data_IF_047324266936
#
_entry.id   IF_047324266936
#
_cell.length_a   1.000
_cell.length_b   1.000
_cell.length_c   1.000
_cell.angle_alpha   90.00
_cell.angle_beta   90.00
_cell.angle_gamma   90.00
#
_symmetry.space_group_name_H-M   'P 1'
#
loop_
_entity.id
_entity.type
_entity.pdbx_description
1 polymer ?
#
# COMPACT_ATOMS: atom_id res chain seq x y z
N UNK A 1 -10.38 -18.58 -6.71
CA UNK A 1 -10.54 -17.33 -7.47
C UNK A 1 -12.10 -16.75 -6.76
N UNK A 2 -12.10 -15.60 -6.65
CA UNK A 2 -13.81 -14.97 -6.43
C UNK A 2 -14.62 -14.87 -7.70
N UNK A 3 -15.88 -14.49 -7.30
CA UNK A 3 -16.97 -14.52 -8.59
C UNK A 3 -16.56 -12.71 -9.18
N UNK A 4 -15.88 -12.21 -8.13
CA UNK A 4 -15.28 -10.86 -9.13
C UNK A 4 -13.90 -10.73 -9.85
N UNK A 5 -13.48 -12.56 -9.64
CA UNK A 5 -11.52 -12.00 -10.50
C UNK A 5 -11.89 -11.73 -11.93
N UNK A 6 -13.05 -11.42 -12.59
CA UNK A 6 -13.25 -10.67 -13.99
C UNK A 6 -13.43 -9.35 -14.14
N UNK A 7 -13.86 -9.04 -13.10
CA UNK A 7 -14.55 -7.71 -12.95
C UNK A 7 -14.03 -6.22 -13.12
N UNK A 8 -12.60 -6.32 -13.86
CA UNK A 8 -12.03 -5.49 -14.13
C UNK A 8 -12.45 -5.14 -15.93
N UNK A 9 -12.41 -6.43 -16.42
CA UNK A 9 -13.07 -6.75 -17.87
C UNK A 9 -14.51 -6.72 -18.16
N UNK A 10 -14.97 -7.18 -17.26
CA UNK A 10 -16.23 -7.20 -17.28
C UNK A 10 -17.16 -6.07 -18.12
N UNK A 11 -17.96 -6.60 -18.80
CA UNK A 11 -18.89 -5.61 -19.22
C UNK A 11 -20.34 -5.41 -18.85
N UNK A 12 -20.68 -4.18 -19.56
CA UNK A 12 -22.25 -4.50 -19.04
C UNK A 12 -23.11 -4.64 -20.49
N UNK A 13 -24.58 -4.80 -20.62
CA UNK A 13 -25.59 -4.92 -21.13
C UNK A 13 -25.23 -4.19 -22.77
N UNK A 14 -24.70 -2.69 -22.50
CA UNK A 14 -24.56 -2.07 -23.71
C UNK A 14 -22.92 -1.54 -24.17
N UNK A 15 -22.25 -2.86 -23.88
CA UNK A 15 -20.85 -3.14 -24.21
C UNK A 15 -19.69 -2.57 -23.45
N UNK A 16 -19.76 -1.73 -22.62
CA UNK A 16 -19.25 -0.88 -21.74
C UNK A 16 -19.03 -1.74 -20.43
N UNK A 17 -17.60 -1.12 -20.22
CA UNK A 17 -16.62 -1.65 -19.03
C UNK A 17 -17.67 -1.41 -17.44
N UNK A 18 -18.05 -2.30 -16.78
CA UNK A 18 -18.41 -2.04 -15.27
C UNK A 18 -17.63 -1.15 -14.65
N UNK A 19 -16.13 -1.05 -14.55
CA UNK A 19 -15.28 -0.42 -13.56
C UNK A 19 -15.23 0.85 -14.83
N UNK A 20 -15.19 1.90 -14.58
CA UNK A 20 -15.55 3.01 -15.57
C UNK A 20 -13.54 3.81 -16.15
N UNK A 21 -13.63 4.31 -16.92
CA UNK A 21 -12.19 4.76 -16.87
C UNK A 21 -11.82 5.53 -15.93
N UNK A 22 -10.07 5.42 -15.61
CA UNK A 22 -9.67 6.49 -14.16
C UNK A 22 -10.00 6.34 -13.21
N UNK A 23 -10.99 5.09 -12.92
CA UNK A 23 -10.61 4.28 -11.32
C UNK A 23 -9.69 3.74 -11.01
N UNK A 24 -9.35 3.92 -9.56
CA UNK A 24 -8.82 2.67 -8.92
C UNK A 24 -8.90 1.00 -8.69
N UNK A 25 -8.40 0.16 -9.02
CA UNK A 25 -8.36 -0.84 -8.42
C UNK A 25 -7.62 -1.59 -7.74
N UNK A 26 -8.29 -1.37 -6.56
CA UNK A 26 -7.47 -1.97 -5.62
C UNK A 26 -7.80 -3.79 -5.57
N UNK A 27 -6.23 -4.62 -5.58
CA UNK A 27 -5.96 -5.87 -6.35
C UNK A 27 -6.15 -7.03 -4.85
N UNK A 28 -6.80 -8.02 -4.79
CA UNK A 28 -6.51 -8.85 -3.74
C UNK A 28 -6.24 -8.13 -2.18
N UNK A 29 -7.29 -7.04 -2.01
CA UNK A 29 -7.37 -6.47 -1.00
C UNK A 29 -7.44 -6.82 0.67
N UNK A 30 -7.78 -8.24 -0.07
CA UNK A 30 -8.22 -9.27 1.41
C UNK A 30 -7.34 -10.63 1.49
N UNK A 31 -5.99 -11.11 0.29
CA UNK A 31 -5.28 -11.60 0.09
C UNK A 31 -4.00 -10.89 -0.02
N UNK A 32 -2.90 -11.78 -1.16
CA UNK A 32 -1.93 -11.11 -1.42
C UNK A 32 -1.71 -11.56 -3.48
N UNK A 33 -1.47 -10.68 -3.97
CA UNK A 33 -1.32 -10.71 -5.25
C UNK A 33 -0.59 -11.70 -5.90
N UNK A 34 0.91 -11.87 -4.81
CA UNK A 34 1.97 -12.72 -5.25
C UNK A 34 1.81 -13.85 -4.33
N UNK A 35 0.93 -14.70 -3.59
CA UNK A 35 0.67 -15.91 -3.01
C UNK A 35 0.84 -17.00 -4.16
N UNK A 36 1.60 -18.24 -3.87
CA UNK A 36 1.34 -18.71 -4.84
C UNK A 36 0.37 -19.85 -5.07
N UNK A 37 -0.69 -19.87 -4.26
CA UNK A 37 -1.83 -20.38 -4.75
C UNK A 37 -2.71 -19.59 -6.06
N UNK A 38 -1.95 -18.55 -5.96
CA UNK A 38 -2.28 -17.58 -7.08
C UNK A 38 -1.90 -17.84 -8.65
N UNK A 39 -0.34 -18.78 -9.12
CA UNK A 39 0.38 -18.75 -9.79
C UNK A 39 -0.12 -19.25 -10.61
N UNK A 40 -1.47 -20.30 -11.00
CA UNK A 40 -2.22 -20.86 -11.69
C UNK A 40 -2.80 -20.05 -12.75
N UNK A 41 -3.33 -18.69 -12.45
CA UNK A 41 -4.28 -17.90 -12.94
C UNK A 41 -3.56 -16.38 -12.52
N UNK A 42 -2.49 -16.00 -12.14
CA UNK A 42 -1.86 -14.94 -12.41
C UNK A 42 -1.90 -14.06 -13.44
N UNK A 43 -1.65 -15.31 -14.74
CA UNK A 43 -0.96 -14.88 -16.07
C UNK A 43 -2.36 -14.04 -16.69
N UNK A 44 -2.99 -14.72 -16.33
CA UNK A 44 -5.25 -14.14 -16.87
C UNK A 44 -5.00 -12.85 -16.31
N UNK A 45 -4.93 -12.83 -15.03
CA UNK A 45 -4.68 -11.27 -14.50
C UNK A 45 -3.90 -9.93 -14.71
N UNK A 46 -2.25 -11.02 -15.07
CA UNK A 46 -1.96 -9.47 -15.79
C UNK A 46 -2.37 -9.38 -16.83
N UNK A 47 -2.87 -10.44 -18.29
CA UNK A 47 -3.91 -10.06 -19.08
C UNK A 47 -5.01 -8.83 -19.01
N UNK A 48 -5.99 -9.14 -18.03
CA UNK A 48 -7.14 -8.17 -17.40
C UNK A 48 -6.34 -6.63 -17.28
N UNK A 49 -5.41 -6.63 -16.78
CA UNK A 49 -4.87 -5.81 -15.94
C UNK A 49 -4.12 -4.49 -17.02
N UNK A 50 -3.87 -5.37 -18.21
CA UNK A 50 -3.13 -4.73 -19.52
C UNK A 50 -4.09 -4.26 -20.47
N UNK A 51 -5.34 -4.99 -20.18
CA UNK A 51 -6.19 -4.65 -21.21
C UNK A 51 -6.83 -3.26 -20.46
N UNK A 52 -6.62 -3.10 -19.41
CA UNK A 52 -7.54 -2.00 -18.53
C UNK A 52 -6.48 -0.85 -18.41
N UNK A 53 -5.41 -0.51 -19.24
CA UNK A 53 -4.06 0.58 -18.85
C UNK A 53 -5.01 2.12 -18.17
N UNK A 54 -6.47 2.36 -18.72
CA UNK A 54 -7.27 3.32 -18.69
C UNK A 54 -7.67 3.73 -16.88
N UNK A 55 -7.51 2.06 -16.09
CA UNK A 55 -7.24 2.07 -15.04
C UNK A 55 -6.21 2.30 -13.96
N UNK A 56 -6.10 2.60 -12.91
CA UNK A 56 -4.91 1.95 -11.74
C UNK A 56 -5.08 0.95 -11.46
N UNK A 57 -4.19 0.12 -11.16
CA UNK A 57 -4.42 -0.84 -10.04
C UNK A 57 -3.28 -0.83 -8.92
N UNK A 58 -3.75 -1.09 -7.94
CA UNK A 58 -2.87 -1.07 -6.59
C UNK A 58 -3.05 -2.44 -6.10
N UNK A 59 -1.59 -2.73 -5.80
CA UNK A 59 -1.36 -3.97 -4.94
C UNK A 59 -0.59 -3.91 -3.64
N UNK A 60 -1.02 -4.29 -2.69
CA UNK A 60 -0.47 -4.16 -1.76
C UNK A 60 0.37 -5.70 -1.40
N UNK A 61 1.42 -5.72 -1.01
CA UNK A 61 2.13 -7.17 -0.93
C UNK A 61 3.06 -7.13 0.15
N UNK A 62 3.08 -8.12 0.73
CA UNK A 62 4.15 -8.61 1.95
C UNK A 62 5.08 -9.44 1.53
N UNK A 63 5.17 -10.13 0.09
CA UNK A 63 5.83 -11.10 -0.62
C UNK A 63 6.87 -10.46 -1.67
N UNK A 64 7.68 -9.22 -1.32
CA UNK A 64 8.07 -8.46 -1.94
C UNK A 64 8.90 -9.23 -3.01
N UNK A 65 9.88 -10.64 -2.22
CA UNK A 65 10.88 -11.72 -2.53
C UNK A 65 10.46 -12.29 -4.01
N UNK A 66 8.73 -12.44 -3.82
CA UNK A 66 8.14 -13.04 -5.06
C UNK A 66 7.85 -12.57 -5.96
N UNK A 67 7.91 -11.07 -6.23
CA UNK A 67 7.39 -9.76 -7.06
C UNK A 67 8.26 -10.12 -8.69
N UNK A 68 10.00 -10.18 -8.52
CA UNK A 68 9.96 -10.56 -10.06
C UNK A 68 10.11 -11.78 -10.68
N UNK A 69 9.72 -13.01 -10.39
CA UNK A 69 9.76 -14.04 -10.54
C UNK A 69 7.96 -14.36 -11.20
N UNK A 70 7.46 -12.86 -10.55
CA UNK A 70 5.53 -12.91 -10.68
C UNK A 70 5.49 -11.92 -12.00
N UNK A 71 6.05 -11.44 -12.32
CA UNK A 71 6.32 -9.90 -13.25
C UNK A 71 5.45 -10.69 -14.95
N UNK A 72 4.97 -10.27 -15.59
CA UNK A 72 4.64 -10.73 -16.88
C UNK A 72 6.04 -10.65 -17.82
N UNK A 73 6.06 -11.08 -18.90
CA UNK A 73 7.46 -10.79 -19.56
C UNK A 73 7.55 -9.66 -20.65
N UNK A 74 6.78 -8.86 -20.70
CA UNK A 74 6.77 -7.55 -21.39
C UNK A 74 6.48 -6.50 -20.18
N UNK A 75 6.64 -6.81 -18.77
CA UNK A 75 6.89 -5.69 -17.94
C UNK A 75 7.73 -4.81 -17.96
N UNK A 76 9.14 -4.99 -18.85
CA UNK A 76 9.98 -4.02 -18.90
C UNK A 76 10.33 -3.31 -17.42
N UNK A 77 10.40 -1.12 -17.71
CA UNK A 77 10.71 -0.83 -16.37
C UNK A 77 9.20 -0.17 -15.60
N UNK A 78 8.31 -1.15 -15.85
CA UNK A 78 6.68 -1.03 -14.73
C UNK A 78 6.04 -0.56 -16.06
N UNK A 79 5.01 -0.98 -15.58
CA UNK A 79 3.76 -0.14 -16.07
C UNK A 79 3.41 1.19 -15.27
N UNK A 80 2.91 2.28 -15.86
CA UNK A 80 2.61 3.38 -15.40
C UNK A 80 1.28 3.30 -14.52
N UNK A 81 0.26 2.39 -15.13
CA UNK A 81 -1.01 2.16 -14.29
C UNK A 81 -1.01 1.38 -13.28
N UNK A 82 0.06 0.43 -13.10
CA UNK A 82 -0.05 -0.27 -11.76
C UNK A 82 1.10 0.14 -10.31
N UNK A 83 0.76 0.41 -9.12
CA UNK A 83 1.15 0.83 -7.79
C UNK A 83 1.34 -0.37 -7.16
N UNK A 84 2.46 -0.39 -6.60
CA UNK A 84 3.26 -1.86 -6.28
C UNK A 84 3.29 -1.18 -5.07
N UNK A 85 2.94 -1.69 -3.79
CA UNK A 85 2.73 -0.91 -2.39
C UNK A 85 3.25 -2.34 -1.54
N UNK A 86 4.71 -1.93 -0.58
CA UNK A 86 5.12 -2.94 -0.25
C UNK A 86 4.80 -2.42 1.41
N UNK A 87 4.11 -3.39 2.07
CA UNK A 87 4.51 -3.10 3.45
C UNK A 87 5.30 -3.31 4.27
N UNK A 88 5.76 -2.51 5.39
CA UNK A 88 6.39 -2.70 6.34
C UNK A 88 5.64 -2.23 7.81
N UNK A 89 5.46 -3.12 8.87
CA UNK A 89 5.10 -3.03 9.62
C UNK A 89 6.23 -3.38 10.89
N UNK A 90 7.28 -3.54 11.12
CA UNK A 90 8.43 -3.51 11.54
C UNK A 90 9.73 -3.09 11.11
N UNK A 91 10.65 -2.63 11.88
CA UNK A 91 11.71 -2.43 11.20
C UNK A 91 12.54 -3.38 10.59
N UNK A 92 12.52 -4.79 11.13
CA UNK A 92 13.13 -5.99 10.91
C UNK A 92 12.36 -6.05 9.43
N UNK A 93 11.05 -6.29 9.10
CA UNK A 93 10.18 -5.89 7.85
C UNK A 93 10.59 -5.00 6.61
N UNK A 94 11.24 -3.68 7.29
CA UNK A 94 11.14 -2.89 6.33
C UNK A 94 12.78 -2.98 5.90
N UNK A 95 13.58 -3.57 6.50
CA UNK A 95 15.12 -3.77 6.26
C UNK A 95 15.43 -5.05 5.57
N UNK A 96 14.11 -5.84 5.52
CA UNK A 96 14.44 -7.02 4.62
C UNK A 96 13.88 -6.76 3.63
N UNK A 97 12.57 -6.28 3.29
CA UNK A 97 12.05 -5.69 1.96
C UNK A 97 12.19 -5.04 1.53
N UNK A 98 12.79 -3.74 1.70
CA UNK A 98 12.80 -2.39 0.97
C UNK A 98 13.96 -2.54 0.25
N UNK A 99 15.20 -3.34 0.52
CA UNK A 99 16.53 -3.49 -0.80
C UNK A 99 16.03 -4.12 -1.73
N UNK A 100 14.68 -5.25 -1.80
CA UNK A 100 14.57 -5.45 -2.70
C UNK A 100 13.73 -4.41 -3.45
N UNK A 101 12.55 -4.15 -2.84
CA UNK A 101 11.29 -3.39 -3.45
C UNK A 101 12.09 -2.60 -4.21
N UNK A 102 13.37 -1.68 -3.93
CA UNK A 102 14.38 -0.52 -4.39
C UNK A 102 14.45 -1.30 -5.77
N UNK A 103 15.12 -2.53 -5.63
CA UNK A 103 15.43 -2.85 -7.19
C UNK A 103 14.61 -3.38 -8.21
N UNK A 104 13.19 -3.47 -7.62
CA UNK A 104 12.46 -3.88 -8.92
C UNK A 104 11.70 -2.79 -9.69
N UNK A 105 11.59 -3.34 -11.26
CA UNK A 105 11.92 -2.04 -12.13
C UNK A 105 10.10 -1.82 -11.64
N UNK A 106 9.93 -0.91 -11.22
CA UNK A 106 8.74 0.25 -10.95
C UNK A 106 8.96 1.15 -11.29
N UNK A 107 7.63 2.08 -12.08
CA UNK A 107 7.10 3.37 -12.17
C UNK A 107 6.91 3.97 -10.70
N UNK A 108 5.74 3.52 -10.04
CA UNK A 108 5.28 3.83 -8.83
C UNK A 108 5.74 3.28 -7.76
N UNK A 109 6.29 3.72 -6.69
CA UNK A 109 6.57 3.04 -5.38
C UNK A 109 5.78 3.93 -4.02
N UNK A 110 4.90 2.56 -3.57
CA UNK A 110 4.21 3.33 -2.33
C UNK A 110 4.58 2.28 -0.98
N UNK A 111 4.93 3.07 0.33
CA UNK A 111 5.56 2.41 1.24
C UNK A 111 4.19 2.07 2.23
N UNK A 112 3.45 0.98 2.76
CA UNK A 112 2.62 0.82 3.42
C UNK A 112 3.45 0.41 5.00
N UNK A 113 3.31 1.22 6.30
CA UNK A 113 3.19 0.67 7.22
C UNK A 113 2.13 0.82 8.47
N UNK A 114 1.33 -0.62 7.76
CA UNK A 114 0.16 -0.61 8.33
C UNK A 114 -0.02 -2.52 8.55
N UNK A 115 -0.49 -2.43 10.48
CA UNK A 115 0.18 -2.11 10.99
C UNK A 115 1.17 -1.13 11.12
N UNK A 116 0.84 -0.02 11.83
CA UNK A 116 2.66 0.61 12.29
C UNK A 116 2.38 -0.53 13.85
N UNK A 117 3.42 -1.33 13.76
CA UNK A 117 3.69 -1.80 15.13
C UNK A 117 5.03 -1.60 16.30
N UNK A 118 5.81 -0.41 15.62
CA UNK A 118 6.85 -0.03 16.38
C UNK A 118 7.79 1.39 15.96
N UNK A 119 8.66 2.24 16.29
CA UNK A 119 8.58 3.34 15.52
C UNK A 119 9.99 2.60 14.29
N UNK A 120 9.84 3.50 13.09
CA UNK A 120 10.58 2.88 12.04
C UNK A 120 11.66 3.77 11.48
N UNK A 121 12.87 3.75 11.20
CA UNK A 121 13.91 4.51 10.59
C UNK A 121 13.74 3.85 9.53
N UNK A 122 13.20 4.60 8.40
CA UNK A 122 13.15 4.44 6.75
C UNK A 122 13.91 5.82 6.13
N UNK A 123 14.91 6.72 7.11
CA UNK A 123 15.25 6.93 6.56
C UNK A 123 16.29 7.07 5.10
N UNK A 124 17.22 6.05 5.54
CA UNK A 124 18.48 5.60 4.49
C UNK A 124 17.42 5.50 2.96
N UNK A 125 16.25 4.91 3.43
CA UNK A 125 15.58 4.46 1.93
C UNK A 125 14.63 5.42 1.68
N UNK A 126 14.30 6.38 1.82
CA UNK A 126 13.43 7.42 1.77
C UNK A 126 14.90 8.11 1.14
N UNK A 127 15.95 8.22 1.53
CA UNK A 127 17.21 9.18 0.65
C UNK A 127 18.07 8.43 -0.32
N UNK A 128 17.01 7.68 -1.00
CA UNK A 128 17.53 7.05 -2.31
C UNK A 128 16.19 7.59 -3.64
N UNK A 129 15.35 8.55 -3.24
CA UNK A 129 14.56 9.31 -4.04
C UNK A 129 13.75 8.31 -5.06
N UNK A 130 13.18 7.21 -4.42
CA UNK A 130 12.92 6.45 -5.29
C UNK A 130 11.81 5.86 -5.20
N UNK A 131 11.14 6.44 -3.94
CA UNK A 131 9.54 5.92 -2.97
C UNK A 131 8.75 7.19 -3.16
N UNK A 132 8.15 7.43 -4.04
CA UNK A 132 6.83 7.98 -3.95
C UNK A 132 5.81 8.60 -2.87
N UNK A 133 5.71 8.08 -1.72
CA UNK A 133 4.64 8.20 -1.25
C UNK A 133 4.80 6.87 0.36
N UNK A 134 4.76 7.15 1.58
CA UNK A 134 4.72 6.57 2.78
C UNK A 134 3.08 6.89 3.11
N UNK A 135 2.32 5.58 3.72
CA UNK A 135 1.18 6.02 4.76
C UNK A 135 1.62 4.95 5.67
N UNK A 136 1.14 5.18 7.20
CA UNK A 136 1.34 4.52 8.12
C UNK A 136 -0.39 4.48 8.35
N UNK A 137 -0.65 3.47 9.29
CA UNK A 137 -1.64 3.27 10.58
C UNK A 137 -1.51 2.41 11.76
N UNK A 138 -2.59 2.24 12.76
CA UNK A 138 -2.43 1.35 13.49
C UNK A 138 -3.60 0.34 13.08
N UNK A 139 -3.38 -0.81 14.00
CA UNK A 139 -4.65 -2.18 13.64
C UNK A 139 -5.52 -2.35 13.99
N UNK A 140 -6.61 -2.29 13.11
CA UNK A 140 -7.99 -2.98 13.66
C UNK A 140 -8.54 -4.01 14.29
N UNK A 141 -9.47 -3.86 15.14
CA UNK A 141 -9.92 -5.06 15.29
C UNK A 141 -9.84 -4.88 17.59
N UNK A 142 -10.17 -5.83 17.93
CA UNK A 142 -10.50 -5.89 19.27
C UNK A 142 -9.63 -6.28 20.13
N UNK A 143 -8.25 -7.02 19.60
CA UNK A 143 -6.89 -7.58 20.02
C UNK A 143 -6.00 -6.76 18.89
N UNK A 144 -5.89 -5.54 18.73
CA UNK A 144 -5.61 -4.78 18.25
C UNK A 144 -4.34 -4.26 18.75
N UNK A 145 -2.74 -3.85 18.60
CA UNK A 145 -1.84 -3.87 19.50
C UNK A 145 -1.80 -2.46 19.33
N UNK A 146 -1.43 -1.57 20.19
CA UNK A 146 -1.14 0.01 20.68
C UNK A 146 -0.15 0.35 19.28
N UNK A 147 -0.86 0.79 19.02
CA UNK A 147 0.02 2.28 17.73
C UNK A 147 0.46 3.54 18.36
N UNK A 148 1.20 4.08 18.39
CA UNK A 148 1.95 5.05 19.03
C UNK A 148 1.90 6.36 18.00
N UNK A 149 1.75 7.37 18.96
CA UNK A 149 1.30 8.78 17.48
C UNK A 149 2.28 9.48 17.57
N UNK A 150 3.49 9.04 18.14
CA UNK A 150 5.03 9.56 18.18
C UNK A 150 5.37 8.56 17.27
N UNK A 151 5.49 7.30 17.46
CA UNK A 151 6.10 6.54 15.97
C UNK A 151 5.48 7.68 14.07
N UNK A 152 4.16 7.40 14.77
CA UNK A 152 3.33 8.32 13.16
C UNK A 152 4.15 9.91 13.25
N UNK A 153 4.50 10.44 13.99
CA UNK A 153 4.89 11.87 13.73
C UNK A 153 6.54 11.98 13.52
N UNK A 154 6.88 10.60 14.13
CA UNK A 154 8.45 10.85 13.45
C UNK A 154 8.98 10.38 12.30
N UNK A 155 8.04 9.12 11.39
CA UNK A 155 7.68 8.44 10.25
C UNK A 155 7.29 9.84 9.23
N UNK A 156 6.09 10.49 9.55
CA UNK A 156 5.85 11.72 9.02
C UNK A 156 7.28 12.82 9.11
N UNK A 157 8.08 12.82 9.88
CA UNK A 157 9.22 13.60 9.65
C UNK A 157 10.47 13.34 8.93
N UNK A 158 10.92 12.35 8.69
CA UNK A 158 11.63 11.56 7.93
C UNK A 158 10.31 12.00 6.86
N UNK A 159 9.27 11.35 5.87
CA UNK A 159 8.78 12.14 4.78
C UNK A 159 9.38 13.41 4.27
N UNK A 160 8.64 14.04 5.36
CA UNK A 160 9.26 15.43 5.00
C UNK A 160 10.79 16.11 4.42
N UNK A 161 11.71 15.42 5.61
CA UNK A 161 12.85 15.90 5.63
C UNK A 161 13.38 15.00 3.99
N UNK A 162 13.05 13.92 3.44
CA UNK A 162 13.15 13.19 2.07
C UNK A 162 12.35 14.14 1.15
N UNK A 163 11.50 15.01 1.26
CA UNK A 163 10.07 15.20 0.55
C UNK A 163 9.25 14.13 -0.63
N UNK A 164 9.21 13.09 0.56
CA UNK A 164 8.23 12.19 0.30
C UNK A 164 6.77 12.35 0.93
N UNK A 165 5.79 12.23 0.20
CA UNK A 165 4.40 12.33 0.53
C UNK A 165 3.80 11.50 1.50
N UNK A 166 3.69 11.80 2.65
CA UNK A 166 3.05 10.96 3.68
C UNK A 166 1.19 11.37 4.17
N UNK A 167 1.12 10.07 4.69
CA UNK A 167 -0.60 9.59 4.75
C UNK A 167 -0.49 9.10 5.61
N UNK A 168 -1.19 9.65 7.37
CA UNK A 168 -1.92 9.07 8.66
C UNK A 168 -3.06 8.06 8.08
N UNK A 169 -3.48 7.20 7.68
CA UNK A 169 -4.93 6.40 6.98
C UNK A 169 -5.64 6.42 8.37
N UNK A 170 -5.05 5.77 9.39
CA UNK A 170 -6.17 5.35 10.75
C UNK A 170 -5.70 5.29 11.59
N UNK A 171 -6.21 5.82 13.02
CA UNK A 171 -5.48 5.48 14.24
C UNK A 171 -5.53 4.24 15.07
N UNK A 172 -5.93 2.77 14.07
CA UNK A 172 -6.20 1.57 14.79
C UNK A 172 -7.04 1.80 15.69
N UNK A 173 -7.44 0.82 16.49
CA UNK A 173 -8.46 0.30 17.49
C UNK A 173 -7.73 0.82 19.08
N UNK A 174 -6.38 0.63 18.77
CA UNK A 174 -5.80 1.53 20.16
C UNK A 174 -4.58 2.21 19.81
N UNK A 175 -4.44 3.67 20.15
CA UNK A 175 -3.96 4.65 20.05
C UNK A 175 -3.03 5.08 21.39
N UNK A 176 -1.87 5.02 21.61
CA UNK A 176 -0.96 6.12 22.61
C UNK A 176 -0.61 7.04 21.91
N UNK A 177 -1.45 8.34 22.50
CA UNK A 177 -1.01 9.74 22.81
C UNK A 177 -0.70 10.37 23.86
N UNK A 178 0.38 11.27 24.11
CA UNK A 178 0.96 11.86 25.50
C UNK A 178 0.91 11.05 26.75
N UNK A 179 1.11 9.49 26.83
CA UNK A 179 1.12 8.50 27.70
C UNK A 179 0.23 7.79 27.73
N UNK A 180 -1.24 8.24 27.42
CA UNK A 180 -2.63 7.70 27.13
C UNK A 180 -2.87 6.51 26.27
N UNK A 181 -3.96 5.72 26.53
CA UNK A 181 -3.98 4.75 25.38
C UNK A 181 -5.72 5.15 25.44
N UNK A 182 -5.89 5.91 23.94
CA UNK A 182 -7.71 5.80 23.52
C UNK A 182 -7.73 4.82 22.90
N UNK A 183 -8.96 3.79 22.93
CA UNK A 183 -9.77 2.77 22.63
C UNK A 183 -10.60 3.59 21.60
N UNK A 184 -10.29 3.67 20.00
CA UNK A 184 -11.12 4.50 19.50
C UNK A 184 -11.88 3.08 17.96
N UNK A 185 -13.46 3.36 18.58
CA UNK A 185 -14.25 2.71 17.69
C UNK A 185 -13.92 3.04 15.97
N UNK A 186 -14.00 1.16 15.62
CA UNK A 186 -13.94 1.31 13.92
C UNK A 186 -14.00 2.69 13.16
N UNK A 187 -15.43 2.57 13.07
CA UNK A 187 -15.82 3.87 12.51
C UNK A 187 -15.27 5.02 12.25
N UNK A 188 -14.59 5.66 13.58
CA UNK A 188 -13.64 7.33 13.72
C UNK A 188 -12.46 6.92 13.54
N UNK A 189 -12.02 5.38 13.53
CA UNK A 189 -10.34 5.96 13.18
C UNK A 189 -9.70 6.20 11.94
N UNK A 190 -10.34 6.17 10.63
CA UNK A 190 -10.13 7.24 9.55
C UNK A 190 -10.54 8.76 10.09
N UNK A 191 -11.34 9.13 10.60
CA UNK A 191 -11.56 10.42 10.51
C UNK A 191 -10.75 11.14 11.71
N UNK A 192 -10.63 10.19 12.76
CA UNK A 192 -9.57 10.96 13.60
C UNK A 192 -8.32 10.88 13.55
N UNK A 193 -8.15 9.58 12.35
CA UNK A 193 -6.82 10.16 11.70
C UNK A 193 -6.39 11.58 10.66
N UNK A 194 -7.79 11.40 10.34
CA UNK A 194 -7.37 13.19 9.34
C UNK A 194 -7.23 14.22 10.08
N UNK A 195 -8.28 14.07 11.07
CA UNK A 195 -8.34 15.25 11.99
C UNK A 195 -6.74 15.53 13.12
N UNK A 196 -6.03 14.54 12.68
CA UNK A 196 -4.47 15.03 13.51
C UNK A 196 -3.75 15.76 12.63
N UNK A 197 -4.11 16.25 11.05
CA UNK A 197 -4.02 16.99 10.27
C UNK A 197 -2.33 16.93 10.10
N UNK A 198 -1.84 15.69 10.25
CA UNK A 198 -0.67 15.53 10.04
C UNK A 198 0.00 14.60 8.38
N UNK A 199 -0.88 15.20 7.23
CA UNK A 199 -0.95 14.13 6.30
C UNK A 199 0.25 15.27 5.99
N UNK A 200 1.30 14.92 4.75
CA UNK A 200 2.00 15.67 4.12
C UNK A 200 2.20 15.20 2.39
N UNK A 201 1.43 16.53 1.33
CA UNK A 201 1.58 16.31 0.32
C UNK A 201 2.62 16.98 -0.10
N UNK A 202 3.36 16.29 -1.34
CA UNK A 202 4.43 16.88 -2.16
C UNK A 202 3.55 17.68 -3.35
N UNK A 203 3.66 18.75 -3.93
CA UNK A 203 3.03 19.33 -5.33
C UNK A 203 3.53 18.97 -6.08
N UNK A 204 3.27 18.60 -7.26
CA UNK A 204 4.58 17.56 -7.97
C UNK A 204 4.16 18.79 -9.32
#
# INVERSE_FOLDING_TARGET
RTAAFDLPVRRDRTGRYKIPPGQTVYTCFTSDFFIEEADAWRGEAWAMIRERSDCTFLMITKRIDRVAACLPADWGEGWPHVVLCCTCETQERADYRLPIYLSLPLCRREVICEPLLERLDLSRYLAEGRIDSVSCGGESGDDARVCDFDWVLDLRRQCVDAGVAFRFRQTGARLRKEGRIYRIRRQFQHSQARRAGVDFIVEG
#
